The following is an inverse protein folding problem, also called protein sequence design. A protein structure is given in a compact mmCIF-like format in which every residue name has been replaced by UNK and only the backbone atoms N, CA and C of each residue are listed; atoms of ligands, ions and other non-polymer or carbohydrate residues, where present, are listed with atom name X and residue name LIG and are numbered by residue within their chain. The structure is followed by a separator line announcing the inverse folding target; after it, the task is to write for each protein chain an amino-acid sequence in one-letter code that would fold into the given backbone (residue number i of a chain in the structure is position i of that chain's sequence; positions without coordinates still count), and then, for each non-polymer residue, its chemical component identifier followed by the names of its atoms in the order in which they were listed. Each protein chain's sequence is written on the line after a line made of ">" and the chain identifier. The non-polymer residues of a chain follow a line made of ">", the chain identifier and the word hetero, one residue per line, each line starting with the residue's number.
data_IF_890520141008
#
_entry.id   IF_890520141008
#
_cell.length_a   1.000
_cell.length_b   1.000
_cell.length_c   1.000
_cell.angle_alpha   90.00
_cell.angle_beta   90.00
_cell.angle_gamma   90.00
#
_symmetry.space_group_name_H-M   'P 1'
#
loop_
_entity.id
_entity.type
_entity.pdbx_description
1 polymer ?
#
# COMPACT_ATOMS: atom_id res chain seq x y z
N UNK A 1 -5.38 2.29 -25.04
CA UNK A 1 -4.79 2.69 -23.27
C UNK A 1 -3.97 1.49 -22.96
N UNK A 2 -2.80 1.87 -22.65
CA UNK A 2 -1.43 1.16 -22.12
C UNK A 2 -1.72 0.67 -20.86
N UNK A 3 -1.85 1.93 -19.85
CA UNK A 3 -2.52 1.44 -19.00
C UNK A 3 -3.94 1.38 -18.16
N UNK A 4 -4.26 -0.30 -17.69
CA UNK A 4 -5.22 -0.15 -17.80
C UNK A 4 -6.05 0.01 -15.75
N UNK A 5 -4.67 -0.01 -15.11
CA UNK A 5 -5.06 0.34 -13.48
C UNK A 5 -4.18 1.47 -12.66
N UNK A 6 -4.56 2.07 -12.09
CA UNK A 6 -3.84 2.65 -10.89
C UNK A 6 -3.22 1.69 -9.43
N UNK A 7 -2.27 1.52 -9.40
CA UNK A 7 -2.31 1.20 -7.87
C UNK A 7 -1.65 2.32 -6.62
N UNK A 8 -2.27 2.49 -5.27
CA UNK A 8 -1.92 3.83 -4.97
C UNK A 8 -1.83 3.09 -3.87
N UNK A 9 -0.69 4.19 -2.81
CA UNK A 9 -0.36 3.82 -1.17
C UNK A 9 -1.26 4.77 -1.01
N UNK A 10 -2.01 4.66 0.13
CA UNK A 10 -2.45 5.40 1.46
C UNK A 10 -2.21 6.78 1.99
N UNK A 11 -0.93 6.52 3.19
CA UNK A 11 -0.61 7.30 4.07
C UNK A 11 0.89 8.07 3.44
N UNK A 12 0.77 9.40 3.17
CA UNK A 12 1.86 10.48 2.61
C UNK A 12 1.57 10.14 0.82
N UNK A 13 0.45 9.25 0.31
CA UNK A 13 0.23 9.45 -1.32
C UNK A 13 -1.36 10.04 -1.48
N UNK A 14 -2.32 9.01 -0.99
CA UNK A 14 -3.48 9.82 -0.91
C UNK A 14 -3.99 10.05 -0.43
N UNK A 15 -3.68 10.46 1.09
CA UNK A 15 -3.70 10.91 2.36
C UNK A 15 -2.86 11.45 3.24
N UNK A 16 -3.40 12.58 3.51
CA UNK A 16 -2.40 13.40 4.24
C UNK A 16 -3.21 13.32 5.82
N UNK A 17 -2.67 13.27 6.85
CA UNK A 17 -2.66 12.96 8.05
C UNK A 17 -3.82 11.83 8.21
N UNK A 18 -3.81 10.58 7.66
CA UNK A 18 -5.55 10.09 7.30
C UNK A 18 -6.37 10.23 6.63
N UNK A 19 -6.23 11.61 5.99
CA UNK A 19 -7.64 12.42 5.44
C UNK A 19 -7.28 12.35 3.85
N UNK A 20 -8.14 12.07 3.12
CA UNK A 20 -8.08 12.47 1.60
C UNK A 20 -9.20 13.67 1.36
N UNK A 21 -8.72 14.31 0.15
CA UNK A 21 -9.08 15.79 -0.04
C UNK A 21 -10.41 15.71 -0.86
N UNK A 22 -11.62 16.32 -0.94
CA UNK A 22 -12.52 16.41 -2.13
C UNK A 22 -11.81 16.54 -3.52
N UNK A 23 -10.57 17.33 -3.67
CA UNK A 23 -10.53 17.42 -5.09
C UNK A 23 -9.20 16.13 -5.61
N UNK A 24 -8.83 15.13 -4.67
CA UNK A 24 -8.36 14.11 -5.07
C UNK A 24 -9.88 12.87 -5.08
N UNK A 25 -10.28 12.81 -4.07
CA UNK A 25 -11.85 11.83 -4.36
C UNK A 25 -12.28 12.25 -5.82
N UNK A 26 -12.17 13.60 -6.12
CA UNK A 26 -12.92 13.97 -7.49
C UNK A 26 -11.86 13.12 -8.61
N UNK A 27 -10.90 13.34 -8.84
CA UNK A 27 -9.46 12.56 -9.25
C UNK A 27 -10.00 11.25 -9.27
N UNK A 28 -9.89 10.62 -8.64
CA UNK A 28 -10.01 9.22 -8.10
C UNK A 28 -11.42 8.83 -8.97
N UNK A 29 -13.04 9.38 -8.91
CA UNK A 29 -14.33 9.12 -9.70
C UNK A 29 -13.71 9.12 -11.13
N UNK A 30 -13.42 10.51 -11.02
CA UNK A 30 -12.57 10.45 -12.80
C UNK A 30 -12.13 9.44 -13.28
N UNK A 31 -11.03 9.32 -12.28
CA UNK A 31 -10.03 7.89 -13.42
C UNK A 31 -10.88 6.73 -13.17
N UNK A 32 -12.00 6.28 -12.37
CA UNK A 32 -12.57 5.02 -12.78
C UNK A 32 -13.82 5.40 -13.94
N UNK A 33 -14.35 6.46 -14.00
CA UNK A 33 -15.12 7.07 -15.11
C UNK A 33 -14.38 6.72 -16.42
N UNK A 34 -12.90 6.93 -16.43
CA UNK A 34 -11.89 6.82 -17.49
C UNK A 34 -11.95 4.78 -18.28
N UNK A 35 -12.84 4.12 -17.32
CA UNK A 35 -13.15 2.54 -17.21
C UNK A 35 -11.44 2.22 -17.18
N UNK A 36 -10.11 2.58 -16.38
CA UNK A 36 -9.42 2.22 -15.67
C UNK A 36 -9.76 1.26 -13.75
N UNK A 37 -9.12 0.72 -14.10
CA UNK A 37 -9.34 -0.24 -11.97
C UNK A 37 -8.55 0.43 -11.19
N UNK A 38 -9.02 0.51 -10.05
CA UNK A 38 -8.23 1.96 -9.09
C UNK A 38 -7.87 0.60 -8.00
N UNK A 39 -6.96 0.60 -7.70
CA UNK A 39 -6.74 -0.32 -6.24
C UNK A 39 -5.72 0.21 -5.20
N UNK A 40 -6.07 -0.04 -4.18
CA UNK A 40 -5.55 0.81 -3.08
C UNK A 40 -4.71 -0.33 -2.65
N UNK A 41 -3.28 0.36 -2.12
CA UNK A 41 -2.27 -0.82 -1.46
C UNK A 41 -1.85 -0.20 -0.25
N UNK A 42 -1.97 -0.65 1.35
CA UNK A 42 -1.41 0.33 2.16
C UNK A 42 -1.02 -0.94 3.18
N UNK A 43 -0.22 -0.15 4.11
CA UNK A 43 -0.03 -0.96 5.26
C UNK A 43 -1.08 -0.95 6.26
N UNK A 44 -2.07 -0.34 6.14
CA UNK A 44 -3.29 -0.30 7.19
C UNK A 44 -3.84 -1.84 7.70
N UNK A 45 -4.02 -1.91 8.62
CA UNK A 45 -4.73 -2.82 9.10
C UNK A 45 -6.11 -2.51 8.33
N UNK A 46 -7.15 -3.62 8.20
CA UNK A 46 -8.41 -3.36 7.23
C UNK A 46 -9.53 -2.80 8.19
N UNK A 47 -9.70 -3.12 9.32
CA UNK A 47 -10.70 -2.41 10.21
C UNK A 47 -10.53 -1.03 10.38
N UNK A 48 -9.14 -0.40 10.58
CA UNK A 48 -9.01 0.61 10.83
C UNK A 48 -8.93 1.64 9.88
N UNK A 49 -8.63 1.02 9.14
CA UNK A 49 -8.48 1.62 7.23
C UNK A 49 -10.49 2.14 7.63
N UNK A 50 -11.10 1.26 7.55
CA UNK A 50 -12.63 1.02 6.79
C UNK A 50 -12.98 2.08 7.78
N UNK A 51 -12.94 2.43 9.09
CA UNK A 51 -13.19 3.52 9.70
C UNK A 51 -12.62 4.99 9.83
N UNK A 52 -11.51 4.90 8.97
CA UNK A 52 -10.82 6.01 8.89
C UNK A 52 -11.28 6.62 7.43
N UNK A 53 -11.29 6.03 6.64
CA UNK A 53 -11.53 6.02 4.89
C UNK A 53 -13.15 5.65 4.73
N UNK A 54 -13.82 6.24 4.32
CA UNK A 54 -15.46 5.71 4.06
C UNK A 54 -15.53 5.72 2.91
N UNK A 55 -14.57 5.77 1.47
CA UNK A 55 -14.97 6.04 0.55
C UNK A 55 -13.79 4.74 -0.50
N UNK A 56 -13.89 3.82 0.27
CA UNK A 56 -13.59 2.63 -0.25
C UNK A 56 -14.24 1.91 -0.93
N UNK A 57 -15.54 2.32 -1.55
CA UNK A 57 -16.36 2.31 -2.47
C UNK A 57 -15.56 2.28 -3.84
N UNK A 58 -14.56 3.42 -3.70
CA UNK A 58 -13.88 3.92 -5.46
C UNK A 58 -12.96 3.00 -5.73
N UNK A 59 -12.74 1.68 -4.94
CA UNK A 59 -11.60 0.91 -5.16
C UNK A 59 -12.29 -0.41 -5.76
N UNK A 60 -11.52 -0.86 -6.73
CA UNK A 60 -11.94 -2.13 -7.05
C UNK A 60 -11.54 -3.35 -5.81
N UNK A 61 -10.32 -3.37 -5.87
CA UNK A 61 -9.73 -4.13 -4.60
C UNK A 61 -8.76 -3.23 -3.90
N UNK A 62 -9.10 -3.57 -2.33
CA UNK A 62 -8.15 -3.11 -1.10
C UNK A 62 -7.23 -3.55 -0.80
N UNK A 63 -5.78 -3.51 -1.01
CA UNK A 63 -4.72 -4.59 -0.65
C UNK A 63 -4.53 -4.01 0.96
N UNK A 64 -5.15 -4.65 1.98
CA UNK A 64 -4.61 -3.85 3.27
C UNK A 64 -3.50 -4.91 4.01
N UNK A 65 -3.35 -4.61 4.87
CA UNK A 65 -2.04 -5.07 6.28
C UNK A 65 -0.98 -5.62 5.04
N UNK A 66 -0.38 -4.21 4.57
CA UNK A 66 0.73 -4.23 3.69
C UNK A 66 1.01 -5.49 2.92
N UNK A 67 0.12 -6.10 2.03
CA UNK A 67 -0.12 -7.16 1.29
C UNK A 67 -0.90 -8.17 1.70
N UNK A 68 -1.36 -8.35 2.54
CA UNK A 68 -2.10 -9.66 3.11
C UNK A 68 -3.44 -9.70 3.12
N UNK A 69 -4.05 -8.94 2.93
CA UNK A 69 -5.20 -9.01 3.18
C UNK A 69 -5.76 -8.41 1.41
N UNK A 70 -6.78 -8.90 0.97
CA UNK A 70 -7.70 -8.42 0.13
C UNK A 70 -8.83 -7.94 0.81
N UNK A 71 -9.45 -7.03 0.17
CA UNK A 71 -10.72 -6.46 0.61
C UNK A 71 -11.30 -6.57 -1.18
N UNK A 72 -12.65 -6.69 -1.34
CA UNK A 72 -13.49 -6.18 -2.29
C UNK A 72 -14.83 -4.79 -1.86
N UNK A 73 -14.85 -4.07 -2.08
CA UNK A 73 -15.46 -2.95 -1.32
C UNK A 73 -17.10 -3.07 -1.88
N UNK A 74 -17.09 -3.64 -3.39
CA UNK A 74 -18.50 -3.91 -4.17
C UNK A 74 -19.11 -5.11 -3.57
N UNK A 75 -18.44 -6.35 -2.85
CA UNK A 75 -19.10 -7.63 -2.53
C UNK A 75 -18.03 -7.75 -1.42
N UNK A 76 -18.23 -7.74 0.04
CA UNK A 76 -17.24 -7.10 1.18
C UNK A 76 -16.98 -8.28 1.66
N UNK A 77 -16.08 -8.80 0.64
CA UNK A 77 -15.59 -10.41 0.63
C UNK A 77 -13.87 -10.18 1.54
N UNK A 78 -13.13 -10.54 2.07
CA UNK A 78 -12.03 -10.70 2.34
C UNK A 78 -10.89 -12.22 1.88
N UNK A 79 -9.93 -11.95 1.30
CA UNK A 79 -9.17 -13.01 1.11
C UNK A 79 -7.94 -12.88 1.91
N UNK A 80 -7.78 -13.69 2.75
CA UNK A 80 -5.97 -13.58 3.54
C UNK A 80 -5.04 -14.52 3.18
N UNK A 81 -4.10 -13.81 2.62
CA UNK A 81 -3.31 -14.50 1.92
C UNK A 81 -1.98 -15.02 2.94
N UNK A 82 -1.84 -15.11 4.25
CA UNK A 82 -0.66 -15.53 5.06
C UNK A 82 -1.66 -15.66 6.20
N UNK A 83 -0.68 -16.88 6.76
CA UNK A 83 -1.05 -17.37 8.20
C UNK A 83 -1.22 -16.47 9.28
N UNK A 84 -2.18 -15.95 10.44
CA UNK A 84 -2.26 -15.38 11.36
C UNK A 84 -1.44 -15.27 12.25
N UNK A 85 -0.88 -14.31 12.73
CA UNK A 85 0.10 -14.06 13.66
C UNK A 85 0.37 -14.96 14.72
N UNK A 86 1.56 -15.71 14.94
CA UNK A 86 1.58 -16.44 15.99
C UNK A 86 1.36 -15.82 17.38
N UNK A 87 0.41 -17.43 18.16
CA UNK A 87 0.44 -16.59 19.59
C UNK A 87 1.67 -16.83 20.18
N UNK A 88 2.44 -17.16 20.16
CA UNK A 88 3.61 -17.47 21.18
C UNK A 88 4.72 -15.53 21.06
N UNK A 89 4.70 -15.42 19.64
CA UNK A 89 4.85 -14.38 18.80
C UNK A 89 4.26 -12.74 20.18
N UNK A 90 3.30 -12.76 19.49
CA UNK A 90 2.16 -12.42 20.40
C UNK A 90 2.58 -12.21 22.00
N UNK A 91 2.62 -13.38 22.19
CA UNK A 91 2.63 -13.47 24.18
C UNK A 91 3.85 -12.65 24.62
N UNK A 92 4.52 -12.97 24.01
CA UNK A 92 6.48 -12.76 24.40
C UNK A 92 6.12 -11.20 24.27
N UNK A 93 6.09 -10.43 23.17
CA UNK A 93 5.85 -9.44 22.77
C UNK A 93 5.13 -8.31 24.20
N UNK A 94 4.11 -9.21 24.44
CA UNK A 94 3.43 -8.39 25.42
C UNK A 94 4.01 -8.49 26.50
N UNK A 95 4.52 -9.62 27.06
CA UNK A 95 5.25 -10.06 28.53
C UNK A 95 6.45 -9.14 28.28
N UNK A 96 7.12 -8.56 27.48
CA UNK A 96 7.98 -7.67 27.65
C UNK A 96 7.74 -5.94 26.97
N UNK A 97 5.87 -6.22 27.38
CA UNK A 97 5.61 -4.81 27.36
C UNK A 97 5.10 -3.99 26.41
N UNK A 98 5.31 -4.61 24.97
CA UNK A 98 5.31 -3.78 23.65
C UNK A 98 4.17 -3.96 23.20
N UNK A 99 3.66 -2.76 23.35
CA UNK A 99 2.21 -2.41 22.33
C UNK A 99 1.89 -2.69 21.05
N UNK A 100 1.21 -3.99 20.84
CA UNK A 100 1.02 -4.47 19.80
C UNK A 100 -0.31 -4.14 18.82
N UNK A 101 -0.43 -3.80 17.48
CA UNK A 101 -1.84 -3.62 16.90
C UNK A 101 -1.77 -5.10 16.06
N UNK A 102 -2.66 -5.62 15.99
CA UNK A 102 -2.69 -6.84 15.35
C UNK A 102 -3.82 -6.49 14.35
N UNK A 103 -3.21 -7.05 13.35
CA UNK A 103 -4.27 -7.81 12.02
C UNK A 103 -4.93 -8.71 12.07
N UNK A 104 -5.10 -8.86 10.56
CA UNK A 104 -5.16 -11.03 9.95
C UNK A 104 -3.88 -11.50 10.58
N UNK A 105 -2.84 -10.86 9.85
CA UNK A 105 -1.47 -11.52 9.58
C UNK A 105 -0.46 -10.10 9.71
N UNK A 106 -1.03 -8.95 9.72
CA UNK A 106 0.24 -8.13 9.96
C UNK A 106 0.07 -7.98 11.89
N UNK A 107 1.40 -7.71 12.26
CA UNK A 107 1.58 -7.08 13.68
C UNK A 107 2.61 -5.85 13.32
N UNK A 108 2.21 -4.73 13.85
CA UNK A 108 2.18 -3.01 14.18
C UNK A 108 2.46 -2.77 15.67
N UNK A 109 3.88 -2.39 15.80
CA UNK A 109 4.38 -1.39 16.87
C UNK A 109 4.71 -0.29 16.37
N UNK A 110 5.24 0.91 17.44
CA UNK A 110 6.29 2.20 17.10
C UNK A 110 7.93 1.30 17.05
N UNK A 111 8.49 1.90 16.10
CA UNK A 111 10.11 1.68 15.83
C UNK A 111 11.03 1.38 17.20
N UNK A 112 10.56 2.68 18.10
CA UNK A 112 11.35 2.46 19.26
C UNK A 112 10.89 1.02 20.14
N UNK A 113 10.46 0.15 19.54
CA UNK A 113 10.58 -0.88 20.20
C UNK A 113 10.84 -2.14 18.87
N UNK A 114 11.48 -1.85 17.92
CA UNK A 114 12.09 -2.69 16.95
C UNK A 114 13.29 -3.50 17.62
N UNK A 115 14.13 -3.24 18.49
CA UNK A 115 14.89 -4.36 18.94
C UNK A 115 14.24 -5.55 19.77
N UNK A 116 13.05 -5.13 20.61
CA UNK A 116 12.53 -6.01 21.16
C UNK A 116 11.98 -6.64 20.41
N UNK A 117 11.14 -6.26 19.16
CA UNK A 117 10.46 -6.79 18.08
C UNK A 117 11.78 -8.22 17.47
N UNK A 118 13.11 -7.83 16.94
CA UNK A 118 13.85 -8.06 16.59
C UNK A 118 14.56 -9.87 17.55
N UNK A 119 14.66 -9.19 18.73
CA UNK A 119 14.72 -10.12 19.97
C UNK A 119 13.88 -11.57 19.98
N UNK A 120 12.82 -10.76 20.18
CA UNK A 120 11.45 -11.94 20.29
C UNK A 120 11.61 -12.85 18.84
N UNK A 121 11.77 -12.35 17.42
CA UNK A 121 11.80 -12.83 16.17
C UNK A 121 13.21 -14.26 16.37
N UNK A 122 14.22 -13.68 17.07
CA UNK A 122 15.24 -14.51 17.30
C UNK A 122 15.02 -15.72 18.20
N UNK A 123 14.66 -14.96 19.54
CA UNK A 123 14.13 -16.11 20.48
C UNK A 123 13.01 -17.39 20.67
N UNK A 124 12.27 -17.25 19.35
CA UNK A 124 11.72 -18.17 18.99
C UNK A 124 11.86 -18.69 17.82
N UNK A 125 13.05 -18.42 16.81
CA UNK A 125 13.74 -19.43 16.10
C UNK A 125 12.44 -18.93 14.60
N UNK A 126 11.61 -18.10 14.87
CA UNK A 126 10.91 -17.40 13.56
C UNK A 126 11.31 -16.88 12.46
N UNK A 127 10.64 -17.23 11.50
CA UNK A 127 11.16 -16.65 10.15
C UNK A 127 9.90 -15.25 9.61
N UNK A 128 10.20 -14.47 10.02
CA UNK A 128 8.78 -13.45 10.12
C UNK A 128 9.81 -12.12 9.44
N UNK A 129 9.43 -11.76 8.71
CA UNK A 129 10.10 -10.45 8.02
C UNK A 129 9.24 -9.18 8.82
N UNK A 130 10.26 -7.92 9.49
CA UNK A 130 10.29 -6.51 9.97
C UNK A 130 10.48 -6.01 8.94
N UNK A 131 9.42 -4.79 8.91
CA UNK A 131 9.30 -4.01 7.63
C UNK A 131 9.33 -2.42 8.44
N UNK A 132 9.97 -1.62 8.44
CA UNK A 132 9.89 -0.38 8.60
C UNK A 132 9.12 0.73 7.95
N UNK A 133 8.48 1.29 8.75
CA UNK A 133 7.78 2.48 7.71
C UNK A 133 7.60 3.83 8.61
N UNK A 134 7.95 5.06 8.48
CA UNK A 134 7.45 6.22 9.10
C UNK A 134 7.80 5.98 10.66
N UNK A 135 8.02 5.58 11.55
CA UNK A 135 8.10 5.36 12.93
C UNK A 135 7.32 4.42 13.41
N UNK A 136 6.79 3.32 12.28
CA UNK A 136 6.07 1.83 13.03
C UNK A 136 7.11 0.79 12.21
N UNK A 137 7.25 -0.12 13.10
CA UNK A 137 7.63 -1.30 12.94
C UNK A 137 6.42 -2.87 12.59
N UNK A 138 6.70 -2.79 11.21
CA UNK A 138 5.43 -3.77 10.46
C UNK A 138 6.17 -5.39 10.88
N UNK A 139 5.47 -6.40 11.24
CA UNK A 139 6.22 -7.99 10.76
C UNK A 139 4.88 -8.77 10.59
N UNK A 140 5.74 -9.62 9.65
CA UNK A 140 4.75 -10.47 8.55
C UNK A 140 5.59 -11.29 8.00
N UNK A 141 4.53 -12.64 7.66
CA UNK A 141 5.20 -13.89 7.01
C UNK A 141 6.09 -13.34 5.54
N UNK A 142 7.45 -13.86 5.78
CA UNK A 142 8.42 -13.75 4.47
C UNK A 142 7.15 -14.22 3.24
N UNK A 143 7.60 -13.64 2.25
CA UNK A 143 7.00 -13.08 1.42
C UNK A 143 5.82 -12.55 1.00
N UNK A 144 5.23 -11.95 2.21
CA UNK A 144 4.28 -10.97 2.43
C UNK A 144 4.48 -9.54 2.14
N UNK A 145 4.27 -8.84 1.46
CA UNK A 145 4.48 -7.34 0.69
C UNK A 145 3.19 -6.66 0.04
N UNK A 146 3.22 -5.25 0.10
CA UNK A 146 2.77 -4.54 -1.21
C UNK A 146 2.46 -5.26 -2.78
N UNK A 147 3.73 -5.42 -2.84
CA UNK A 147 3.55 -6.05 -4.57
C UNK A 147 3.12 -7.42 -4.48
N UNK A 148 3.68 -8.54 -4.02
CA UNK A 148 3.23 -9.65 -4.02
C UNK A 148 1.30 -9.61 -3.79
N UNK A 149 1.04 -8.74 -2.48
CA UNK A 149 -0.88 -8.35 -2.23
C UNK A 149 -0.80 -7.51 -3.61
N UNK A 150 -1.11 -6.73 -4.55
CA UNK A 150 -1.09 -6.23 -5.72
C UNK A 150 -1.29 -7.41 -6.58
N UNK A 151 0.08 -8.47 -6.88
CA UNK A 151 0.14 -9.39 -7.98
C UNK A 151 -1.01 -10.58 -7.77
N UNK A 152 -1.65 -10.58 -6.30
CA UNK A 152 -2.65 -10.98 -6.30
C UNK A 152 -3.85 -10.54 -6.54
N UNK A 153 -3.97 -9.10 -6.56
CA UNK A 153 -5.14 -8.23 -6.86
C UNK A 153 -5.16 -8.34 -8.25
N UNK A 154 -4.10 -7.85 -8.91
CA UNK A 154 -4.44 -7.72 -10.17
C UNK A 154 -4.91 -9.37 -11.17
N UNK A 155 -4.25 -10.10 -10.55
CA UNK A 155 -4.45 -11.50 -11.22
C UNK A 155 -6.34 -11.46 -10.64
N UNK A 156 -6.84 -11.36 -10.09
CA UNK A 156 -8.89 -11.54 -9.77
C UNK A 156 -8.54 -11.10 -10.56
N UNK A 157 -8.23 -9.50 -11.33
CA UNK A 157 -9.05 -8.23 -12.06
C UNK A 157 -8.60 -8.49 -13.68
N UNK A 158 -7.71 -9.76 -13.79
CA UNK A 158 -7.37 -10.23 -14.94
C UNK A 158 -6.50 -9.11 -15.47
N UNK A 159 -5.93 -8.19 -14.89
CA UNK A 159 -4.76 -7.39 -15.25
C UNK A 159 -3.81 -7.75 -15.50
N UNK A 160 -2.40 -7.01 -15.73
CA UNK A 160 -0.80 -7.63 -15.87
C UNK A 160 -0.54 -6.05 -15.07
N UNK A 161 0.50 -6.63 -14.02
CA UNK A 161 1.88 -5.57 -13.51
C UNK A 161 2.02 -4.58 -14.61
N UNK A 162 2.65 -4.90 -15.83
CA UNK A 162 2.91 -4.02 -16.96
C UNK A 162 2.13 -2.85 -17.54
N UNK A 163 0.90 -3.08 -17.41
CA UNK A 163 -0.63 -2.28 -17.88
C UNK A 163 -0.45 -1.50 -16.28
N UNK A 164 0.03 -1.51 -15.35
CA UNK A 164 -0.63 -0.71 -14.21
C UNK A 164 0.91 0.23 -13.86
N UNK A 165 0.11 1.48 -13.30
CA UNK A 165 0.86 2.31 -12.92
C UNK A 165 0.77 2.19 -11.07
N UNK A 166 1.63 2.47 -10.42
CA UNK A 166 2.12 2.56 -8.82
C UNK A 166 2.34 4.03 -8.94
N UNK A 167 1.97 4.15 -7.56
CA UNK A 167 2.13 5.84 -7.06
C UNK A 167 2.29 5.48 -5.20
N UNK A 168 3.36 6.14 -4.84
CA UNK A 168 3.68 5.86 -3.45
C UNK A 168 4.91 6.84 -3.08
N UNK A 169 4.61 6.92 -1.51
CA UNK A 169 5.53 7.80 -0.94
C UNK A 169 7.21 7.27 0.01
N UNK A 170 7.12 5.86 0.71
CA UNK A 170 7.66 5.19 1.54
C UNK A 170 8.40 3.94 0.61
N UNK A 171 9.64 3.70 1.83
CA UNK A 171 10.44 2.59 1.20
C UNK A 171 9.83 1.12 1.23
N UNK A 172 8.40 1.50 2.15
CA UNK A 172 8.00 0.43 1.82
C UNK A 172 6.92 -0.01 0.36
N UNK A 173 7.20 1.29 -0.42
CA UNK A 173 6.78 1.45 -1.94
C UNK A 173 7.49 1.06 -2.90
N UNK A 174 8.81 0.78 -2.61
CA UNK A 174 9.81 -0.17 -3.52
C UNK A 174 9.29 -1.29 -4.38
N UNK A 175 9.20 -2.03 -3.69
CA UNK A 175 8.54 -3.34 -4.49
C UNK A 175 7.38 -3.14 -5.02
N UNK A 176 6.69 -2.43 -4.67
CA UNK A 176 5.51 -1.61 -5.60
C UNK A 176 5.43 -1.35 -6.72
N UNK A 177 6.58 0.10 -6.57
CA UNK A 177 6.73 0.83 -7.73
C UNK A 177 7.11 0.08 -8.94
N UNK A 178 8.15 -0.72 -8.42
CA UNK A 178 9.24 -1.53 -9.12
C UNK A 178 8.53 -2.96 -9.91
N UNK A 179 7.41 -3.38 -9.69
CA UNK A 179 6.63 -4.57 -10.21
C UNK A 179 5.53 -3.81 -11.34
N UNK A 180 4.93 -2.46 -11.15
CA UNK A 180 4.39 -1.67 -12.17
C UNK A 180 5.55 -1.54 -13.02
N UNK A 181 4.54 -1.24 -14.39
CA UNK A 181 5.01 -1.29 -15.98
C UNK A 181 5.40 0.41 -15.67
N UNK A 182 4.75 1.24 -14.56
CA UNK A 182 5.42 2.56 -14.42
C UNK A 182 4.87 2.85 -12.74
N UNK A 183 6.14 2.67 -12.15
CA UNK A 183 6.04 3.17 -10.59
C UNK A 183 6.22 5.33 -10.74
N UNK A 184 5.44 5.45 -10.03
CA UNK A 184 5.70 7.23 -9.47
C UNK A 184 5.84 7.57 -8.17
N UNK A 185 6.91 8.48 -7.58
CA UNK A 185 6.89 8.71 -6.82
C UNK A 185 6.07 10.03 -6.32
N UNK A 186 5.69 10.64 -5.09
CA UNK A 186 4.98 11.85 -4.44
C UNK A 186 5.93 13.00 -4.55
N UNK A 187 5.88 14.51 -4.90
CA UNK A 187 6.61 15.25 -4.34
C UNK A 187 7.13 15.36 -2.69
N UNK A 188 6.56 14.71 -1.90
CA UNK A 188 6.95 14.62 -0.18
C UNK A 188 7.72 12.95 -0.05
N UNK A 189 8.00 12.42 -1.70
CA UNK A 189 8.64 10.79 -1.46
C UNK A 189 9.55 11.24 -0.40
N UNK A 190 10.53 9.60 -0.10
CA UNK A 190 11.51 9.98 0.06
C UNK A 190 12.75 9.79 -0.76
N UNK A 191 14.07 10.45 -0.43
CA UNK A 191 14.96 10.41 -1.59
C UNK A 191 14.88 9.06 -2.63
N UNK A 192 15.21 8.13 -1.32
CA UNK A 192 15.36 6.79 -1.82
C UNK A 192 14.01 6.09 -3.13
N UNK A 193 12.88 6.67 -2.68
CA UNK A 193 11.71 6.36 -3.21
C UNK A 193 12.07 6.67 -4.99
N UNK A 194 12.28 8.58 -4.63
CA UNK A 194 12.40 9.53 -5.71
C UNK A 194 13.36 8.94 -7.09
N UNK A 195 14.08 8.47 -6.47
CA UNK A 195 15.45 7.69 -7.18
C UNK A 195 15.33 6.84 -8.07
N UNK A 196 14.35 5.81 -7.39
CA UNK A 196 14.07 5.08 -8.33
C UNK A 196 12.99 4.74 -8.71
N UNK A 197 11.88 5.44 -9.03
CA UNK A 197 10.76 5.89 -9.02
C UNK A 197 10.91 6.19 -11.29
N UNK A 198 10.14 5.81 -11.64
CA UNK A 198 10.29 6.47 -13.09
C UNK A 198 9.57 7.97 -13.86
N UNK A 199 9.16 8.15 -12.34
CA UNK A 199 8.78 9.74 -12.48
C UNK A 199 8.52 9.98 -11.01
N UNK A 200 8.64 11.87 -10.73
CA UNK A 200 8.49 12.08 -9.72
C UNK A 200 7.30 13.36 -9.92
N UNK A 201 5.79 13.30 -9.79
CA UNK A 201 5.15 14.10 -9.46
C UNK A 201 5.44 15.47 -8.85
N UNK A 202 5.12 16.77 -9.13
CA UNK A 202 5.32 17.88 -9.21
C UNK A 202 4.75 18.11 -7.90
N UNK A 203 3.64 18.13 -7.59
CA UNK A 203 2.39 18.48 -5.75
C UNK A 203 2.91 16.35 -5.16
N UNK A 204 2.69 17.41 -4.14
CA UNK A 204 3.10 16.14 -2.70
C UNK A 204 1.30 15.85 -2.47
N UNK A 205 1.38 14.16 -2.01
CA UNK A 205 -0.08 13.73 -1.25
C UNK A 205 -1.21 13.45 -2.75
N UNK A 206 -2.34 13.55 -2.39
CA UNK A 206 -3.19 13.38 -3.12
C UNK A 206 -3.37 14.65 -4.00
N UNK A 207 -2.45 15.84 -4.42
CA UNK A 207 -2.13 16.50 -4.97
C UNK A 207 -1.40 15.73 -6.42
N UNK A 208 -0.46 15.04 -5.62
CA UNK A 208 0.66 14.71 -6.72
C UNK A 208 -0.10 13.32 -6.85
N UNK A 209 -1.19 12.91 -6.32
CA UNK A 209 -1.98 11.11 -7.41
C UNK A 209 -3.12 11.56 -8.56
N UNK A 210 -3.72 13.34 -7.44
CA UNK A 210 -4.48 14.00 -8.68
C UNK A 210 -3.49 14.40 -10.43
N UNK A 211 -2.45 14.80 -10.05
CA UNK A 211 -1.53 15.25 -11.27
C UNK A 211 -1.24 13.72 -12.34
N UNK A 212 -1.09 12.88 -11.46
CA UNK A 212 -0.94 11.57 -12.37
C UNK A 212 -2.22 11.53 -13.41
N UNK A 213 -3.02 11.29 -12.49
CA UNK A 213 -4.61 10.83 -13.12
C UNK A 213 -4.93 11.73 -14.55
N UNK A 214 -4.59 13.26 -13.93
CA UNK A 214 -5.20 13.79 -14.81
C UNK A 214 -4.12 13.49 -16.19
N UNK A 215 -2.86 12.80 -16.04
CA UNK A 215 -1.92 12.78 -17.16
C UNK A 215 -2.00 11.60 -17.57
N UNK A 216 -2.71 10.65 -16.98
CA UNK A 216 -3.03 9.27 -17.65
C UNK A 216 -4.68 9.51 -18.49
N UNK A 217 -5.27 10.30 -18.06
CA UNK A 217 -6.31 10.58 -18.66
C UNK A 217 -6.29 11.26 -20.04
N UNK A 218 -5.22 12.43 -19.55
CA UNK A 218 -4.67 12.64 -20.97
C UNK A 218 -4.25 12.51 -22.13
N UNK A 219 -3.17 11.64 -21.77
CA UNK A 219 -2.60 11.01 -22.72
C UNK A 219 -1.78 9.59 -22.76
N UNK A 220 -2.28 9.45 -21.33
CA UNK A 220 -2.07 7.79 -21.19
C UNK A 220 -0.73 7.05 -20.86
N UNK A 221 -0.23 8.84 -20.57
CA UNK A 221 1.72 9.09 -19.80
C UNK A 221 2.19 8.56 -21.15
N UNK A 222 1.88 8.85 -22.07
CA UNK A 222 2.83 8.92 -23.21
C UNK A 222 4.15 10.31 -23.53
N UNK A 223 3.67 11.10 -23.33
CA UNK A 223 4.37 12.54 -22.88
C UNK A 223 5.68 11.74 -22.17
N UNK A 224 5.66 11.10 -21.47
CA UNK A 224 7.10 10.49 -21.01
C UNK A 224 7.73 9.19 -21.51
N UNK A 225 7.51 9.16 -22.76
CA UNK A 225 8.60 8.34 -23.77
C UNK A 225 9.64 9.02 -24.32
N UNK A 226 10.62 9.78 -23.30
CA UNK A 226 11.67 10.17 -23.72
C UNK A 226 13.26 9.55 -22.81
#
# INVERSE_FOLDING_TARGET
>A
MRYLALATDYDGTLARHGQVDAPTLAALERLRASGRALLLVTGRELGELKKTFSRLDLFDIVVAENGAVLYRPKSPEETILGPPPPLPFLDMLRARGVPVFVGRVIVATWEQHQNTVLDVIRALGMDLHMILNKGAVMVLPPHIDKATGLAAALAELKLSPHNTVAIGDAENDHLLLSACGCGVAVANATPDLKNRARLVTRADHGAGVTELIDRLIADDLASLSL
#
